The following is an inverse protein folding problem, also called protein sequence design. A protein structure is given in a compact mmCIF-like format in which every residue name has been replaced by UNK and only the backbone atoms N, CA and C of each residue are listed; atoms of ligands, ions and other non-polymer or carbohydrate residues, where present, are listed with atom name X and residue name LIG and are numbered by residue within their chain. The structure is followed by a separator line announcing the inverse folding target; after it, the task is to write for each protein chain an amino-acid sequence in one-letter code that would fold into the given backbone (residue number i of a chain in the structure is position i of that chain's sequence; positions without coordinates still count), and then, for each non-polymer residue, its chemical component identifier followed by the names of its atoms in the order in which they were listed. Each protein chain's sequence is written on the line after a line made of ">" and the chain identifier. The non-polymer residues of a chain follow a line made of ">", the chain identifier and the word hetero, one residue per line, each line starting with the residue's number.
data_IF_067230665142
#
_entry.id   IF_067230665142
#
_cell.length_a   1.000
_cell.length_b   1.000
_cell.length_c   1.000
_cell.angle_alpha   90.00
_cell.angle_beta   90.00
_cell.angle_gamma   90.00
#
_symmetry.space_group_name_H-M   'P 1'
#
loop_
_entity.id
_entity.type
_entity.pdbx_description
1 polymer ?
#
# COMPACT_ATOMS: atom_id res chain seq x y z
N UNK A 1 -14.03 -10.56 -3.76
CA UNK A 1 -15.37 -9.70 -2.71
C UNK A 1 -14.97 -8.98 -1.69
N UNK A 2 -15.56 -8.06 -1.52
CA UNK A 2 -16.20 -6.88 -0.66
C UNK A 2 -16.36 -7.97 0.74
N UNK A 3 -15.31 -7.68 2.03
CA UNK A 3 -15.69 -8.17 3.55
C UNK A 3 -16.18 -7.21 3.73
N UNK A 4 -17.31 -7.39 4.68
CA UNK A 4 -18.02 -6.44 5.44
C UNK A 4 -17.93 -6.69 7.32
N UNK A 5 -17.24 -5.34 7.83
CA UNK A 5 -17.37 -5.76 9.46
C UNK A 5 -17.88 -4.74 9.96
N UNK A 6 -18.40 -5.41 11.46
CA UNK A 6 -18.76 -4.23 12.45
C UNK A 6 -18.31 -3.36 12.85
N UNK A 7 -18.10 -2.27 12.83
CA UNK A 7 -17.04 -1.11 13.34
C UNK A 7 -17.79 0.10 14.76
N UNK A 8 -17.41 -0.81 15.54
CA UNK A 8 -17.93 -0.55 16.98
C UNK A 8 -17.45 0.37 17.78
N UNK A 9 -16.13 1.08 17.40
CA UNK A 9 -15.17 1.51 18.35
C UNK A 9 -15.87 2.61 19.33
N UNK A 10 -16.70 3.28 18.02
CA UNK A 10 -17.23 4.66 18.42
C UNK A 10 -18.89 4.71 18.91
N UNK A 11 -19.26 3.29 19.40
CA UNK A 11 -20.86 2.72 19.26
C UNK A 11 -20.95 3.04 21.13
N UNK A 12 -21.90 3.75 21.67
CA UNK A 12 -21.99 3.42 22.96
C UNK A 12 -22.76 1.75 23.15
N UNK A 13 -21.99 1.44 24.38
CA UNK A 13 -22.70 0.17 24.86
C UNK A 13 -24.13 0.21 24.99
N UNK A 14 -25.05 1.39 25.18
CA UNK A 14 -26.32 1.36 25.25
C UNK A 14 -26.62 0.87 24.43
N UNK A 15 -25.98 1.74 23.55
CA UNK A 15 -26.83 1.45 21.64
C UNK A 15 -26.61 0.06 21.25
N UNK A 16 -25.44 -0.42 21.30
CA UNK A 16 -24.86 -2.02 21.32
C UNK A 16 -26.12 -2.98 22.35
N UNK A 17 -26.46 -2.46 23.06
CA UNK A 17 -27.15 -3.67 24.16
C UNK A 17 -28.86 -3.60 23.49
N UNK A 18 -29.05 -2.59 22.72
CA UNK A 18 -30.38 -2.21 22.35
C UNK A 18 -30.35 -3.09 20.38
N UNK A 19 -29.22 -3.60 19.94
CA UNK A 19 -29.12 -4.56 19.14
C UNK A 19 -28.69 -6.16 19.31
N UNK A 20 -29.67 -6.81 19.79
CA UNK A 20 -29.70 -8.13 20.06
C UNK A 20 -28.64 -8.99 19.22
N UNK A 21 -28.77 -8.69 17.91
CA UNK A 21 -27.38 -9.44 16.84
C UNK A 21 -25.96 -8.86 16.76
N UNK A 22 -25.67 -7.79 17.37
CA UNK A 22 -24.87 -6.96 17.48
C UNK A 22 -24.03 -7.33 18.68
N UNK A 23 -24.86 -7.44 19.46
CA UNK A 23 -24.59 -7.88 21.64
C UNK A 23 -24.05 -9.40 21.48
N UNK A 24 -24.48 -10.41 20.74
CA UNK A 24 -24.28 -11.34 20.45
C UNK A 24 -22.72 -12.02 19.89
N UNK A 25 -22.75 -11.09 18.97
CA UNK A 25 -21.49 -10.99 17.94
C UNK A 25 -20.31 -10.60 19.18
N UNK A 26 -20.19 -9.25 20.09
CA UNK A 26 -19.84 -8.52 20.47
C UNK A 26 -19.56 -9.80 22.19
N UNK A 27 -20.51 -10.37 22.33
CA UNK A 27 -20.38 -12.08 23.51
C UNK A 27 -19.09 -12.67 22.81
N UNK A 28 -19.18 -13.23 21.32
CA UNK A 28 -18.72 -14.14 20.85
C UNK A 28 -16.85 -13.65 20.80
N UNK A 29 -16.75 -12.17 20.67
CA UNK A 29 -15.54 -11.76 20.03
C UNK A 29 -15.12 -11.98 21.59
N UNK A 30 -15.51 -11.69 22.31
CA UNK A 30 -15.46 -11.97 24.09
C UNK A 30 -14.32 -13.06 23.90
N UNK A 31 -15.59 -14.08 24.48
CA UNK A 31 -15.19 -15.37 24.49
C UNK A 31 -14.13 -15.95 23.98
N UNK A 32 -14.05 -15.96 22.42
CA UNK A 32 -12.58 -15.94 21.98
C UNK A 32 -11.61 -15.64 22.05
N UNK A 33 -11.63 -14.29 22.34
CA UNK A 33 -10.02 -13.47 23.21
C UNK A 33 -9.98 -14.03 24.94
N UNK A 34 -10.96 -14.03 25.55
CA UNK A 34 -10.67 -15.21 26.92
C UNK A 34 -10.84 -16.40 26.92
N UNK A 35 -10.60 -17.47 25.80
CA UNK A 35 -10.19 -18.70 25.70
C UNK A 35 -8.97 -18.74 24.93
N UNK A 36 -8.43 -17.40 24.19
CA UNK A 36 -7.20 -17.69 23.79
C UNK A 36 -5.95 -18.18 24.43
N UNK A 37 -4.75 -19.22 24.03
CA UNK A 37 -4.14 -18.71 24.70
C UNK A 37 -2.64 -17.77 24.30
N UNK A 38 -2.96 -17.03 23.31
CA UNK A 38 -2.09 -16.16 23.13
C UNK A 38 -2.29 -14.55 24.29
N UNK A 39 -1.30 -14.61 24.88
CA UNK A 39 -1.25 -13.36 25.71
C UNK A 39 -2.00 -11.90 25.16
N UNK A 40 -1.31 -11.88 24.10
CA UNK A 40 -2.06 -10.31 23.33
C UNK A 40 -3.35 -10.66 22.92
N UNK A 41 -4.07 -11.54 22.65
CA UNK A 41 -5.50 -11.67 21.94
C UNK A 41 -6.01 -11.73 23.42
N UNK A 42 -5.50 -12.51 24.04
CA UNK A 42 -6.40 -12.65 26.07
C UNK A 42 -7.28 -11.48 26.85
N UNK A 43 -5.84 -10.56 26.19
CA UNK A 43 -5.55 -9.14 27.27
C UNK A 43 -7.08 -8.20 26.15
N UNK A 44 -7.05 -8.55 25.28
CA UNK A 44 -7.93 -7.23 24.24
C UNK A 44 -10.14 -8.06 24.88
N UNK A 45 -9.63 -8.92 25.51
CA UNK A 45 -11.25 -9.99 26.17
C UNK A 45 -11.89 -8.89 26.56
N UNK A 46 -11.55 -7.74 26.96
CA UNK A 46 -12.38 -6.34 27.80
C UNK A 46 -12.69 -5.24 27.23
N UNK A 47 -12.27 -5.35 25.83
CA UNK A 47 -12.20 -4.21 24.93
C UNK A 47 -12.95 -5.33 23.63
N UNK A 48 -13.82 -6.00 23.35
CA UNK A 48 -14.32 -6.84 22.21
C UNK A 48 -14.84 -6.19 21.23
N UNK A 49 -15.49 -4.88 21.76
CA UNK A 49 -16.06 -3.84 20.33
C UNK A 49 -14.81 -3.07 19.57
N UNK A 50 -13.13 -3.57 19.96
CA UNK A 50 -12.07 -2.62 19.42
C UNK A 50 -11.86 -3.35 18.52
N UNK A 51 -11.26 -3.43 17.16
CA UNK A 51 -10.17 -4.37 16.65
C UNK A 51 -8.54 -4.10 17.38
N UNK A 52 -8.11 -4.64 17.01
CA UNK A 52 -6.38 -4.55 17.87
C UNK A 52 -5.65 -3.74 16.95
N UNK A 53 -5.83 -3.75 15.94
CA UNK A 53 -5.60 -2.28 14.93
C UNK A 53 -6.32 -1.86 14.14
N UNK A 54 -7.10 -1.03 14.45
CA UNK A 54 -8.33 -0.27 13.84
C UNK A 54 -7.70 1.38 13.43
N UNK A 55 -6.56 1.30 12.42
CA UNK A 55 -6.24 2.40 11.08
C UNK A 55 -7.42 2.66 10.24
N UNK A 56 -8.64 3.40 10.36
CA UNK A 56 -9.31 3.94 9.20
C UNK A 56 -8.99 5.29 8.66
N UNK A 57 -8.32 4.93 7.62
CA UNK A 57 -8.20 6.20 6.60
C UNK A 57 -9.60 7.61 6.60
N UNK A 58 -8.94 8.54 6.95
CA UNK A 58 -10.23 9.50 6.57
C UNK A 58 -10.94 9.81 5.28
N UNK A 59 -9.63 9.96 4.39
CA UNK A 59 -9.78 10.36 3.16
C UNK A 59 -9.34 8.64 1.98
N UNK A 60 -9.96 9.31 0.52
CA UNK A 60 -9.02 7.91 -0.10
C UNK A 60 -7.80 7.76 0.03
N UNK A 61 -7.62 6.46 -0.13
CA UNK A 61 -6.18 6.06 0.45
C UNK A 61 -5.33 5.13 -0.30
N UNK A 62 -3.76 5.15 -0.82
CA UNK A 62 -3.90 4.04 -1.49
C UNK A 62 -2.85 3.05 -0.33
N UNK A 63 -3.22 1.88 -0.90
CA UNK A 63 -2.98 0.68 -0.26
C UNK A 63 -1.57 -0.16 -0.60
N UNK A 64 -0.76 -0.71 0.01
CA UNK A 64 0.34 -0.88 0.30
C UNK A 64 0.16 -2.42 0.81
N UNK A 65 0.10 -3.76 -0.07
CA UNK A 65 0.61 -4.71 0.78
C UNK A 65 1.98 -4.87 1.52
N UNK A 66 1.82 -5.86 2.69
CA UNK A 66 2.98 -5.68 3.40
C UNK A 66 3.87 -6.69 3.32
N UNK A 67 2.92 -7.67 1.75
CA UNK A 67 4.00 -8.84 1.50
C UNK A 67 3.73 -8.73 0.31
N UNK A 68 4.87 -8.80 -0.69
CA UNK A 68 4.61 -8.99 -1.87
C UNK A 68 6.07 -9.89 -2.80
N UNK A 69 5.56 -10.57 -3.27
CA UNK A 69 6.74 -11.59 -4.33
C UNK A 69 7.62 -11.18 -5.46
N UNK A 70 9.04 -11.20 -4.34
CA UNK A 70 9.87 -10.32 -4.95
C UNK A 70 9.87 -10.98 -6.53
N UNK A 71 9.34 -11.62 -7.43
CA UNK A 71 9.01 -11.84 -9.00
C UNK A 71 8.84 -11.11 -9.55
N UNK A 72 7.27 -10.30 -8.92
CA UNK A 72 7.10 -9.06 -9.23
C UNK A 72 7.86 -8.29 -9.40
N UNK A 73 7.59 -7.27 -11.27
CA UNK A 73 8.06 -5.94 -11.30
C UNK A 73 7.80 -4.94 -10.71
N UNK A 74 6.21 -4.97 -10.27
CA UNK A 74 5.48 -3.93 -9.60
C UNK A 74 5.12 -4.21 -8.56
N UNK A 75 4.76 -3.99 -7.73
CA UNK A 75 4.13 -3.99 -6.18
C UNK A 75 2.59 -3.73 -6.56
N UNK A 76 1.24 -4.61 -6.43
CA UNK A 76 0.16 -3.91 -6.85
C UNK A 76 -0.44 -3.04 -5.46
N UNK A 77 -0.57 -1.78 -5.70
CA UNK A 77 -1.03 -0.94 -4.50
C UNK A 77 -2.40 -0.58 -5.40
N UNK A 78 -3.60 -0.05 -4.96
CA UNK A 78 -4.71 0.19 -5.18
C UNK A 78 -5.09 1.44 -4.67
N UNK A 79 -5.98 2.18 -4.68
CA UNK A 79 -7.11 3.56 -4.62
C UNK A 79 -8.03 2.42 -3.71
N UNK A 80 -8.12 3.21 -2.32
CA UNK A 80 -9.47 2.86 -1.80
C UNK A 80 -10.14 3.78 -0.94
N UNK A 81 -11.63 4.20 -0.84
CA UNK A 81 -12.37 4.93 -0.70
C UNK A 81 -11.80 4.93 1.33
N UNK A 82 -12.69 6.38 1.25
CA UNK A 82 -12.27 6.29 3.02
C UNK A 82 -13.34 5.46 3.66
N UNK A 83 -13.07 5.14 5.27
CA UNK A 83 -13.37 4.75 5.56
C UNK A 83 -14.04 3.03 5.51
N UNK A 84 -12.59 2.36 5.02
CA UNK A 84 -11.82 1.23 5.23
C UNK A 84 -11.56 0.78 6.61
N UNK A 85 -11.71 0.12 6.84
CA UNK A 85 -11.22 -1.09 8.03
C UNK A 85 -9.80 -1.37 7.61
N UNK A 86 -8.26 -1.41 7.71
CA UNK A 86 -7.36 -2.30 7.13
C UNK A 86 -6.82 -3.66 8.16
N UNK A 87 -6.44 -4.61 7.46
CA UNK A 87 -5.69 -5.77 8.67
C UNK A 87 -4.47 -4.92 8.52
N UNK A 88 -4.04 -6.22 9.27
CA UNK A 88 -2.23 -5.64 9.54
C UNK A 88 -1.34 -6.32 8.26
N UNK A 89 -1.99 -6.81 7.10
CA UNK A 89 -1.49 -7.45 5.88
C UNK A 89 -1.37 -6.09 4.99
N UNK A 90 -1.52 -5.09 5.28
CA UNK A 90 -1.21 -3.75 4.42
C UNK A 90 -1.65 -2.80 5.22
N UNK A 91 -0.31 -1.57 5.11
CA UNK A 91 -0.45 -0.28 5.00
C UNK A 91 -1.13 0.37 4.23
N UNK A 92 -1.39 1.81 4.28
CA UNK A 92 -1.97 2.70 3.67
C UNK A 92 -1.52 4.37 3.73
N UNK A 93 -1.68 4.96 2.30
CA UNK A 93 -1.41 6.53 2.74
C UNK A 93 -2.19 6.92 2.99
N UNK A 94 -3.14 8.13 3.93
CA UNK A 94 -4.04 8.61 3.67
C UNK A 94 -4.03 10.08 3.14
N UNK A 95 -5.21 9.99 2.41
CA UNK A 95 -5.62 11.35 1.35
C UNK A 95 -4.55 11.70 0.27
N UNK A 96 -4.21 10.37 0.15
CA UNK A 96 -2.70 9.76 -0.80
C UNK A 96 -3.53 10.60 -2.50
N UNK A 97 -3.03 11.30 -3.21
CA UNK A 97 -3.26 12.06 -4.53
C UNK A 97 -2.63 10.75 -5.68
N UNK A 98 -2.77 11.13 -6.72
CA UNK A 98 -2.49 10.15 -8.38
C UNK A 98 -1.21 10.36 -8.10
N UNK A 99 -0.52 11.22 -7.84
CA UNK A 99 0.67 11.94 -7.89
C UNK A 99 1.27 10.65 -6.41
N UNK A 100 1.33 10.47 -5.72
CA UNK A 100 1.49 9.65 -4.30
C UNK A 100 1.75 8.37 -4.79
N UNK A 101 0.36 7.87 -5.68
CA UNK A 101 0.15 6.16 -6.50
C UNK A 101 0.96 6.31 -7.49
N UNK A 102 1.41 6.88 -8.35
CA UNK A 102 2.68 7.34 -9.23
C UNK A 102 3.69 7.00 -9.17
N UNK A 103 4.24 7.61 -7.72
CA UNK A 103 5.51 7.69 -7.43
C UNK A 103 5.33 5.97 -6.98
N UNK A 104 4.53 5.58 -6.01
CA UNK A 104 4.95 4.19 -5.34
C UNK A 104 4.65 2.89 -6.27
N UNK A 105 3.83 3.76 -7.43
CA UNK A 105 3.77 2.24 -8.67
C UNK A 105 4.97 2.28 -9.20
N UNK A 106 6.02 3.69 -9.52
CA UNK A 106 6.79 3.37 -10.38
C UNK A 106 8.22 2.19 -9.68
N UNK A 107 8.93 1.89 -10.87
CA UNK A 107 9.82 1.48 -11.01
C UNK A 107 10.95 1.93 -10.15
N UNK A 108 11.65 3.23 -9.50
CA UNK A 108 12.28 3.70 -9.12
C UNK A 108 12.25 3.41 -7.52
N UNK A 109 10.57 3.35 -7.05
CA UNK A 109 10.08 2.71 -5.78
C UNK A 109 10.32 1.55 -5.81
N UNK A 110 9.71 0.95 -6.75
CA UNK A 110 9.80 -0.77 -7.07
C UNK A 110 11.43 -1.70 -6.15
N UNK A 111 12.47 -0.69 -7.29
CA UNK A 111 13.71 -1.05 -6.85
C UNK A 111 14.01 -0.69 -5.52
N UNK A 112 13.74 0.92 -5.19
CA UNK A 112 14.53 1.00 -3.80
C UNK A 112 13.73 0.13 -2.67
N UNK A 113 12.49 -0.31 -2.81
CA UNK A 113 11.71 -2.11 -2.27
C UNK A 113 13.00 -2.66 -1.91
N UNK A 114 12.93 -3.25 -3.14
CA UNK A 114 14.28 -4.48 -3.46
C UNK A 114 15.31 -4.97 -2.93
N UNK A 115 15.95 -3.05 -2.72
CA UNK A 115 17.17 -3.13 -1.88
C UNK A 115 16.98 -3.03 -0.50
N UNK A 116 15.82 -2.32 0.08
CA UNK A 116 15.87 -1.92 1.69
C UNK A 116 14.58 -2.60 2.21
N UNK A 117 13.61 -3.24 1.69
CA UNK A 117 12.59 -4.27 2.14
C UNK A 117 13.32 -5.23 2.90
N UNK A 118 12.72 -5.68 4.16
CA UNK A 118 12.91 -6.76 5.15
C UNK A 118 12.50 -7.88 4.42
N UNK A 119 12.99 -9.34 4.36
CA UNK A 119 11.87 -10.62 3.29
C UNK A 119 11.54 -11.55 4.63
N UNK A 120 10.34 -11.86 3.88
CA UNK A 120 9.92 -13.14 4.58
C UNK A 120 9.82 -14.35 3.47
N UNK A 121 11.00 -15.03 3.97
CA UNK A 121 11.33 -16.13 2.83
C UNK A 121 12.28 -15.55 2.02
N UNK A 122 11.53 -15.79 0.42
CA UNK A 122 12.14 -15.16 -0.85
C UNK A 122 11.44 -13.83 -0.80
N UNK A 123 10.01 -13.27 -0.33
CA UNK A 123 9.22 -12.59 -0.82
C UNK A 123 9.65 -10.76 0.15
N UNK A 124 9.72 -9.90 -1.26
CA UNK A 124 9.68 -8.54 -0.30
C UNK A 124 8.31 -8.55 1.01
N UNK A 125 9.05 -8.18 2.66
CA UNK A 125 7.99 -7.78 3.33
C UNK A 125 8.33 -6.10 3.75
N UNK A 126 7.41 -5.21 3.10
CA UNK A 126 7.44 -3.76 3.01
C UNK A 126 7.50 -3.29 4.24
N UNK A 127 8.27 -2.47 4.62
CA UNK A 127 8.41 -1.36 6.07
C UNK A 127 7.91 -0.22 6.33
N UNK A 128 7.53 0.48 7.07
CA UNK A 128 7.31 2.27 7.05
C UNK A 128 8.42 2.47 7.05
N UNK A 129 8.92 2.57 7.68
CA UNK A 129 10.45 3.21 8.43
C UNK A 129 11.57 2.65 8.16
N UNK A 130 11.52 1.68 7.16
CA UNK A 130 12.78 1.01 6.23
C UNK A 130 12.92 1.82 5.01
N UNK A 131 11.24 1.48 4.29
CA UNK A 131 10.79 1.56 3.08
C UNK A 131 10.62 3.09 2.62
N UNK A 132 9.40 3.40 3.16
CA UNK A 132 8.48 4.57 2.63
C UNK A 132 9.31 5.64 3.11
N UNK A 133 9.53 5.52 4.19
CA UNK A 133 10.19 6.97 5.59
C UNK A 133 11.16 7.61 4.91
N UNK A 134 12.30 6.18 4.02
CA UNK A 134 13.13 6.76 3.66
C UNK A 134 13.85 6.83 2.34
N UNK A 135 12.79 6.59 1.46
CA UNK A 135 12.45 6.75 0.23
C UNK A 135 12.89 8.02 -0.04
N UNK A 136 13.82 8.78 -1.14
CA UNK A 136 13.91 10.21 -1.55
C UNK A 136 12.57 10.56 -2.82
N UNK A 137 11.92 10.87 -2.45
CA UNK A 137 10.69 11.41 -3.41
C UNK A 137 11.24 12.58 -4.48
N UNK A 138 10.90 12.39 -5.52
CA UNK A 138 11.09 13.39 -6.88
C UNK A 138 11.02 14.62 -6.40
N UNK A 139 11.18 15.92 -6.77
CA UNK A 139 11.01 17.16 -6.79
C UNK A 139 10.62 17.54 -8.25
N UNK A 140 9.59 17.34 -8.72
CA UNK A 140 9.04 17.51 -9.76
C UNK A 140 8.86 19.43 -10.05
N UNK A 141 8.79 19.56 -11.55
CA UNK A 141 8.08 20.68 -12.16
C UNK A 141 6.67 20.22 -12.00
N UNK A 142 5.94 21.30 -12.78
CA UNK A 142 4.37 21.41 -12.13
C UNK A 142 3.95 20.68 -14.11
N UNK A 143 5.33 21.05 -14.53
CA UNK A 143 4.64 20.25 -15.62
C UNK A 143 5.04 18.82 -15.87
N UNK A 144 6.13 18.47 -15.21
CA UNK A 144 6.50 16.73 -14.92
C UNK A 144 5.80 16.08 -14.14
N UNK A 145 4.90 17.26 -13.04
CA UNK A 145 4.13 16.50 -12.29
C UNK A 145 3.01 15.87 -13.20
N UNK A 146 2.27 17.22 -13.73
CA UNK A 146 1.04 16.62 -14.50
C UNK A 146 0.77 15.69 -15.67
N UNK A 147 2.44 15.51 -16.30
CA UNK A 147 2.71 14.24 -16.96
C UNK A 147 2.75 12.85 -16.48
N UNK A 148 3.49 12.83 -14.62
CA UNK A 148 3.41 11.69 -13.97
C UNK A 148 1.91 11.26 -13.52
N UNK A 149 0.93 12.35 -13.32
CA UNK A 149 -0.20 12.36 -12.90
C UNK A 149 -1.41 11.96 -14.14
N UNK A 150 -1.59 12.12 -15.12
CA UNK A 150 -1.65 11.19 -16.11
C UNK A 150 -1.41 10.15 -16.91
N UNK A 151 -0.17 10.15 -16.54
CA UNK A 151 0.50 8.65 -17.06
C UNK A 151 0.05 7.87 -15.72
N UNK A 152 -0.32 7.99 -14.53
CA UNK A 152 -0.08 7.07 -13.52
C UNK A 152 -2.06 6.91 -14.04
N UNK A 153 -2.92 8.04 -14.35
CA UNK A 153 -4.66 7.36 -14.85
C UNK A 153 -4.34 6.60 -15.80
N UNK A 154 -3.45 6.52 -16.41
CA UNK A 154 -3.43 5.82 -17.93
C UNK A 154 -3.11 4.17 -17.20
N UNK A 155 -1.96 4.11 -16.20
CA UNK A 155 -2.36 2.79 -15.47
C UNK A 155 -3.64 2.20 -14.82
N UNK A 156 -4.27 3.21 -14.10
CA UNK A 156 -5.61 2.57 -13.77
C UNK A 156 -6.85 2.78 -14.89
N UNK A 157 -6.67 3.11 -15.89
CA UNK A 157 -7.66 2.78 -17.07
C UNK A 157 -7.90 1.77 -17.41
N UNK A 158 -5.83 1.08 -17.98
CA UNK A 158 -5.74 0.44 -18.61
C UNK A 158 -5.92 -0.70 -17.58
N UNK A 159 -6.33 -0.47 -16.29
CA UNK A 159 -6.61 -2.04 -15.43
C UNK A 159 -8.26 -1.71 -15.10
N UNK A 160 -9.15 -1.11 -15.63
CA UNK A 160 -10.66 -1.16 -15.94
C UNK A 160 -10.92 -1.90 -17.24
N UNK A 161 -9.62 -1.79 -17.96
CA UNK A 161 -10.04 -2.62 -19.21
C UNK A 161 -10.13 -4.32 -19.24
N UNK A 162 -9.34 -4.64 -17.72
CA UNK A 162 -9.37 -5.97 -17.51
C UNK A 162 -10.30 -6.32 -16.77
N UNK A 163 -12.06 -6.20 -16.85
CA UNK A 163 -12.63 -6.27 -15.36
C UNK A 163 -13.04 -8.12 -15.80
N UNK A 164 -13.12 -7.88 -14.01
CA UNK A 164 -12.63 -10.04 -13.46
C UNK A 164 -10.95 -9.85 -13.15
N UNK A 165 -10.19 -9.52 -13.76
CA UNK A 165 -9.20 -9.68 -12.95
C UNK A 165 -8.48 -9.39 -11.58
N UNK A 166 -8.35 -10.26 -11.04
CA UNK A 166 -7.65 -9.14 -9.71
C UNK A 166 -6.19 -8.77 -9.82
N UNK A 167 -5.82 -7.76 -9.20
CA UNK A 167 -4.38 -6.90 -8.96
C UNK A 167 -3.50 -8.32 -9.02
N UNK A 168 -3.69 -9.53 -8.00
CA UNK A 168 -2.82 -10.34 -8.32
C UNK A 168 -2.61 -11.32 -9.36
N UNK A 169 -3.68 -11.34 -10.35
CA UNK A 169 -3.30 -11.60 -11.74
C UNK A 169 -2.62 -10.74 -12.96
N UNK A 170 -2.90 -9.24 -12.67
CA UNK A 170 -2.80 -7.98 -13.22
C UNK A 170 -1.18 -8.21 -13.24
N UNK A 171 -0.73 -7.94 -12.00
CA UNK A 171 0.78 -7.98 -11.60
C UNK A 171 2.00 -9.30 -11.58
N UNK A 172 1.54 -10.54 -12.04
CA UNK A 172 1.61 -11.97 -12.48
C UNK A 172 2.60 -11.41 -12.99
N UNK A 173 3.79 -11.75 -12.64
CA UNK A 173 4.60 -11.80 -14.08
C UNK A 173 5.13 -12.73 -15.31
N UNK A 174 3.98 -13.64 -15.66
CA UNK A 174 3.34 -14.39 -16.38
C UNK A 174 2.10 -14.00 -17.32
N UNK A 175 1.12 -13.20 -16.69
CA UNK A 175 -0.07 -12.77 -16.99
C UNK A 175 -0.05 -11.25 -16.98
N UNK A 176 0.49 -10.58 -16.41
CA UNK A 176 0.56 -8.98 -16.68
C UNK A 176 0.16 -8.92 -18.33
N UNK A 177 -1.08 -8.12 -18.57
CA UNK A 177 -1.42 -7.75 -19.52
C UNK A 177 -0.08 -6.78 -20.47
N UNK A 178 0.03 -6.42 -22.10
CA UNK A 178 1.05 -6.15 -22.70
C UNK A 178 0.52 -4.57 -22.77
N UNK A 179 -0.69 -4.37 -22.36
CA UNK A 179 -1.15 -2.80 -22.63
C UNK A 179 -0.83 -2.17 -21.33
N UNK A 180 -1.26 -3.17 -20.10
CA UNK A 180 -0.66 -2.85 -18.56
C UNK A 180 0.87 -2.41 -17.81
N UNK A 181 1.72 -3.11 -19.03
CA UNK A 181 3.15 -2.83 -19.33
C UNK A 181 3.57 -1.53 -19.50
N UNK A 182 2.96 -1.51 -20.55
CA UNK A 182 3.65 -0.34 -21.51
C UNK A 182 2.88 1.08 -20.89
N UNK A 183 1.40 0.55 -20.47
CA UNK A 183 1.07 2.62 -19.42
C UNK A 183 2.52 2.38 -18.00
N UNK A 184 2.75 1.03 -17.14
CA UNK A 184 3.83 1.20 -16.28
C UNK A 184 4.92 1.68 -17.00
N UNK A 185 5.44 1.56 -17.80
CA UNK A 185 7.02 1.55 -18.43
C UNK A 185 6.90 3.25 -19.07
N UNK A 186 5.49 3.99 -19.53
CA UNK A 186 5.25 5.90 -19.52
C UNK A 186 5.36 5.81 -18.18
N UNK A 187 4.89 5.72 -17.36
CA UNK A 187 4.76 5.95 -16.17
C UNK A 187 6.34 6.21 -15.40
N UNK A 188 7.27 4.82 -15.43
CA UNK A 188 8.52 4.85 -14.92
C UNK A 188 9.18 5.65 -15.92
N UNK A 189 9.19 6.16 -17.13
CA UNK A 189 10.08 7.06 -17.53
C UNK A 189 9.57 8.60 -17.28
N UNK A 190 8.44 8.95 -16.73
CA UNK A 190 7.93 9.97 -16.57
C UNK A 190 8.31 10.57 -14.58
N UNK A 191 8.65 9.34 -14.04
CA UNK A 191 9.28 9.34 -12.99
C UNK A 191 10.31 9.28 -12.66
N UNK A 192 11.08 8.82 -13.50
CA UNK A 192 12.53 9.10 -14.13
C UNK A 192 12.90 10.54 -14.19
N UNK A 193 12.31 10.72 -15.33
CA UNK A 193 12.77 12.73 -15.45
C UNK A 193 12.56 13.30 -14.39
N UNK A 194 11.51 13.37 -13.55
CA UNK A 194 11.69 14.06 -12.29
C UNK A 194 12.84 13.99 -11.45
N UNK A 195 13.62 12.89 -11.39
CA UNK A 195 15.12 12.66 -10.90
C UNK A 195 16.26 13.37 -11.63
N UNK A 196 15.42 14.38 -12.48
CA UNK A 196 16.61 15.16 -13.92
C UNK A 196 17.78 14.09 -13.98
N UNK A 197 17.69 13.10 -14.44
CA UNK A 197 18.37 12.07 -14.82
C UNK A 197 17.99 11.16 -15.49
N UNK A 198 18.61 11.02 -16.48
CA UNK A 198 18.10 9.72 -17.92
C UNK A 198 18.92 8.50 -17.58
N UNK A 199 17.90 7.58 -17.10
CA UNK A 199 18.81 5.81 -16.51
C UNK A 199 18.58 5.29 -18.12
N UNK A 200 17.59 5.47 -18.89
CA UNK A 200 17.19 4.48 -19.78
C UNK A 200 16.69 2.84 -19.39
N UNK A 201 16.34 2.83 -18.21
CA UNK A 201 15.77 1.92 -17.76
C UNK A 201 16.70 0.98 -16.60
N UNK A 202 18.07 1.79 -16.82
CA UNK A 202 19.23 0.70 -16.01
C UNK A 202 19.16 1.03 -14.59
N UNK A 203 18.42 -0.19 -14.24
CA UNK A 203 18.01 -0.95 -12.81
C UNK A 203 19.40 -0.83 -12.25
N UNK A 204 20.39 -0.76 -11.99
CA UNK A 204 21.80 -0.66 -11.15
C UNK A 204 22.12 0.75 -11.14
N UNK A 205 21.84 1.30 -12.34
CA UNK A 205 21.91 2.64 -12.06
C UNK A 205 20.88 3.77 -11.46
N UNK A 206 19.47 3.48 -11.42
CA UNK A 206 18.93 3.96 -10.97
C UNK A 206 18.74 3.80 -9.13
N UNK A 207 19.19 1.98 -8.77
CA UNK A 207 19.38 1.99 -7.53
C UNK A 207 20.52 2.93 -6.56
N UNK A 208 21.83 2.95 -7.59
CA UNK A 208 22.86 3.53 -7.28
C UNK A 208 22.72 5.06 -6.91
N UNK A 209 21.45 5.47 -7.79
CA UNK A 209 21.23 6.93 -7.48
C UNK A 209 20.63 7.31 -6.33
N UNK A 210 19.68 6.01 -6.14
CA UNK A 210 18.97 6.72 -5.16
C UNK A 210 19.63 6.30 -4.10
N UNK A 211 20.64 5.36 -3.61
CA UNK A 211 21.38 5.54 -2.15
C UNK A 211 22.18 6.34 -2.21
N UNK A 212 23.12 7.31 -3.54
CA UNK A 212 23.42 8.34 -3.77
C UNK A 212 22.71 9.61 -3.17
N UNK A 213 21.50 9.85 -3.30
CA UNK A 213 20.64 10.96 -3.08
C UNK A 213 20.21 10.64 -1.35
N UNK A 214 19.70 9.34 -0.99
CA UNK A 214 19.85 8.97 0.83
C UNK A 214 21.01 9.68 1.18
N UNK A 215 22.39 9.27 0.48
CA UNK A 215 23.22 9.67 1.66
C UNK A 215 23.85 11.15 1.99
N UNK A 216 23.36 11.56 0.36
CA UNK A 216 23.32 13.11 0.58
C UNK A 216 22.24 13.65 1.74
N UNK A 217 20.83 13.37 2.16
CA UNK A 217 19.97 13.49 2.65
C UNK A 217 20.75 13.23 3.87
N UNK A 218 21.37 12.09 4.45
CA UNK A 218 21.54 11.53 5.50
C UNK A 218 22.92 12.87 6.42
N UNK A 219 23.67 13.40 5.43
CA UNK A 219 24.41 13.81 5.91
C UNK A 219 24.13 15.26 6.20
N UNK A 220 22.64 15.74 5.59
CA UNK A 220 22.55 17.24 6.17
C UNK A 220 21.39 17.44 7.35
N UNK A 221 21.67 15.92 7.88
CA UNK A 221 20.61 16.14 9.29
C UNK A 221 21.59 15.92 10.81
#
# INVERSE_FOLDING_TARGET
>A
EPKYCLYLEKCSIEKIEQMPFVLERVHRVRDYRANSDKPTTNVLKDTPTKFFQSQVPTGKSVVIPVVSSSRRRYIPMCFMPAKCVYTNACFFVDNATIYTFAVLMSRMHNLWVSETAGRMKSDYRYSKDMVYNNFIWPDPTSEQRETIEACAQDVLDVRENHPGDSLAILYDPQLMPADLLAAHKALDAAVEAAYGVDFNGDEEKIVAHLFKLYAEKVKEK
#
